data_IF_574785270494
#
_entry.id   IF_574785270494
#
_cell.length_a   1.000
_cell.length_b   1.000
_cell.length_c   1.000
_cell.angle_alpha   90.00
_cell.angle_beta   90.00
_cell.angle_gamma   90.00
#
_symmetry.space_group_name_H-M   'P 1'
#
loop_
_entity.id
_entity.type
_entity.pdbx_description
1 polymer ?
#
# COMPACT_ATOMS: atom_id res chain seq x y z
N UNK A 1 22.04 -6.62 -8.14
CA UNK A 1 21.26 -7.75 -8.10
C UNK A 1 20.30 -7.46 -7.34
N UNK A 2 19.50 -8.09 -7.08
CA UNK A 2 17.52 -7.96 -6.68
C UNK A 2 17.73 -8.35 -5.19
N UNK A 3 17.91 -7.44 -4.14
CA UNK A 3 17.86 -7.41 -2.64
C UNK A 3 16.70 -8.16 -2.23
N UNK A 4 16.43 -9.64 -1.64
CA UNK A 4 15.79 -10.67 -1.44
C UNK A 4 15.45 -9.95 0.46
N UNK A 5 14.70 -9.01 0.86
CA UNK A 5 14.15 -9.47 2.21
C UNK A 5 13.03 -10.13 2.87
N UNK A 6 12.48 -10.63 4.10
CA UNK A 6 11.73 -11.28 4.36
C UNK A 6 10.86 -10.36 5.51
N UNK A 7 9.79 -10.27 5.57
CA UNK A 7 8.93 -9.83 7.00
C UNK A 7 8.34 -10.59 7.71
N UNK A 8 7.77 -11.06 8.33
CA UNK A 8 6.50 -12.06 8.91
C UNK A 8 5.42 -11.22 9.38
N UNK A 9 4.31 -11.10 8.61
CA UNK A 9 3.78 -10.17 9.12
C UNK A 9 2.14 -11.03 9.83
N UNK A 10 1.57 -10.21 11.02
CA UNK A 10 0.99 -10.38 12.05
C UNK A 10 -0.61 -10.15 11.49
N UNK A 11 -1.47 -11.09 12.21
CA UNK A 11 -3.13 -10.53 12.33
C UNK A 11 -2.95 -9.19 12.24
N UNK A 12 -3.74 -8.14 11.28
CA UNK A 12 -4.22 -6.91 11.30
C UNK A 12 -3.09 -6.02 10.55
N UNK A 13 -1.65 -6.71 10.22
CA UNK A 13 -1.03 -6.40 9.45
C UNK A 13 -1.22 -6.00 7.97
N UNK A 14 -1.05 -4.50 7.33
CA UNK A 14 -1.21 -4.42 5.72
C UNK A 14 0.12 -4.33 5.02
N UNK A 15 0.11 -4.67 4.14
CA UNK A 15 1.43 -4.81 3.15
C UNK A 15 0.38 -3.27 1.80
N UNK A 16 1.48 -2.10 1.86
CA UNK A 16 1.17 -0.94 0.49
C UNK A 16 1.88 -1.25 -0.02
N UNK A 17 1.70 -1.16 -1.14
CA UNK A 17 2.49 -1.32 -2.60
C UNK A 17 2.13 -0.14 -3.40
N UNK A 18 3.18 0.47 -3.56
CA UNK A 18 3.21 1.98 -4.61
C UNK A 18 4.40 1.83 -5.69
N UNK A 19 4.10 2.36 -6.73
CA UNK A 19 4.85 2.77 -8.00
C UNK A 19 6.05 3.94 -7.22
N UNK A 20 6.83 4.08 -7.90
CA UNK A 20 7.87 5.65 -7.47
C UNK A 20 6.89 6.41 -8.06
N UNK A 21 5.88 6.49 -8.99
CA UNK A 21 5.00 8.00 -9.20
C UNK A 21 4.01 7.91 -7.74
N UNK A 22 4.32 7.57 -7.07
CA UNK A 22 3.46 8.38 -5.31
C UNK A 22 4.74 8.42 -4.65
N UNK A 23 5.64 8.03 -4.37
CA UNK A 23 7.03 8.64 -3.71
C UNK A 23 7.52 9.81 -4.50
N UNK A 24 7.28 9.83 -5.85
CA UNK A 24 8.05 11.07 -5.97
C UNK A 24 7.27 12.22 -6.51
N UNK A 25 6.03 11.74 -6.50
CA UNK A 25 4.85 13.26 -6.20
C UNK A 25 5.38 14.26 -5.38
N UNK A 26 5.51 15.37 -6.20
CA UNK A 26 5.77 16.58 -5.47
C UNK A 26 4.64 17.94 -5.33
N UNK A 27 4.48 18.71 -4.56
CA UNK A 27 3.61 19.73 -3.87
C UNK A 27 4.30 20.92 -5.31
N UNK A 28 3.68 21.77 -4.83
CA UNK A 28 4.45 23.65 -5.81
C UNK A 28 5.12 23.98 -5.38
N UNK A 29 6.01 23.46 -3.74
CA UNK A 29 7.38 23.77 -3.57
C UNK A 29 8.46 22.35 -3.43
N UNK A 30 7.70 21.67 -4.37
CA UNK A 30 9.01 20.32 -4.57
C UNK A 30 9.30 19.56 -3.39
N UNK A 31 8.21 19.64 -2.80
CA UNK A 31 8.56 18.83 -1.25
C UNK A 31 7.67 17.21 -1.52
N UNK A 32 8.07 16.09 -1.48
CA UNK A 32 7.57 15.09 -2.20
C UNK A 32 6.85 14.60 -1.06
N UNK A 33 5.64 13.82 -1.75
CA UNK A 33 4.77 13.23 -0.77
C UNK A 33 5.03 12.20 0.40
N UNK A 34 4.52 12.78 1.88
CA UNK A 34 5.16 12.08 2.61
C UNK A 34 4.24 10.64 2.71
N UNK A 35 4.38 9.85 1.79
CA UNK A 35 3.53 8.40 1.96
C UNK A 35 3.85 7.85 3.52
N UNK A 36 4.71 7.81 4.23
CA UNK A 36 4.83 6.97 4.82
C UNK A 36 3.75 7.73 6.53
N UNK A 37 4.02 8.77 6.88
CA UNK A 37 3.18 9.65 7.63
C UNK A 37 1.92 9.35 7.72
N UNK A 38 1.68 9.75 6.55
CA UNK A 38 -0.09 9.40 5.96
C UNK A 38 -0.38 8.33 6.29
N UNK A 39 0.37 7.08 5.88
CA UNK A 39 -0.09 5.76 5.82
C UNK A 39 -0.04 5.57 7.71
N UNK A 40 0.83 5.91 8.27
CA UNK A 40 0.64 6.31 10.41
C UNK A 40 -0.84 6.68 10.44
N UNK A 41 -0.56 8.24 9.63
CA UNK A 41 -2.58 8.77 9.95
C UNK A 41 -3.49 7.61 9.33
N UNK A 42 -3.79 6.99 8.74
CA UNK A 42 -4.80 5.95 8.24
C UNK A 42 -4.56 4.85 9.06
N UNK A 43 -3.83 4.52 9.61
CA UNK A 43 -3.78 3.04 10.71
C UNK A 43 -4.80 2.47 11.24
N UNK A 44 -6.00 3.38 11.54
CA UNK A 44 -7.14 2.89 12.01
C UNK A 44 -8.58 2.76 10.91
N UNK A 45 -7.92 2.62 9.54
CA UNK A 45 -9.06 2.94 9.07
C UNK A 45 -9.39 1.31 7.96
N UNK A 46 -10.01 1.57 7.78
CA UNK A 46 -11.23 0.43 6.86
C UNK A 46 -9.74 -0.21 5.62
N UNK A 47 -8.99 -1.49 5.47
CA UNK A 47 -7.98 -1.48 4.47
C UNK A 47 -8.79 -1.43 2.99
N UNK A 48 -10.33 -2.02 3.06
CA UNK A 48 -10.59 -1.42 1.67
C UNK A 48 -10.66 -0.26 1.44
N UNK A 49 -10.81 0.80 2.02
CA UNK A 49 -11.13 2.16 1.68
C UNK A 49 -9.35 2.88 1.60
N UNK A 50 -8.31 2.22 2.11
CA UNK A 50 -7.17 2.63 2.34
C UNK A 50 -6.35 3.13 1.00
N UNK A 51 -6.71 2.58 0.16
CA UNK A 51 -6.08 3.50 -1.42
C UNK A 51 -6.64 4.56 -1.83
N UNK A 52 -8.28 4.25 -1.25
CA UNK A 52 -8.82 5.32 -2.07
C UNK A 52 -8.43 6.56 -1.20
N UNK A 53 -8.41 6.77 0.17
CA UNK A 53 -7.86 7.60 1.21
C UNK A 53 -6.49 8.21 0.67
N UNK A 54 -5.46 7.36 0.23
CA UNK A 54 -4.40 7.95 -0.16
C UNK A 54 -4.23 8.74 -1.14
N UNK A 55 -5.01 7.85 -2.59
CA UNK A 55 -5.64 8.96 -3.50
C UNK A 55 -5.96 10.31 -3.37
N UNK A 56 -6.44 10.49 -2.77
CA UNK A 56 -7.66 11.79 -2.30
C UNK A 56 -6.50 12.55 -1.74
N UNK A 57 -5.65 11.95 -0.60
CA UNK A 57 -4.57 12.77 0.03
C UNK A 57 -3.81 13.12 -1.11
N UNK A 58 -3.02 12.44 -1.83
CA UNK A 58 -2.15 12.27 -3.00
C UNK A 58 -2.31 13.58 -3.93
N UNK A 59 -3.65 13.31 -4.51
CA UNK A 59 -3.99 14.03 -5.18
C UNK A 59 -4.15 15.77 -4.96
N UNK A 60 -4.73 15.81 -3.40
CA UNK A 60 -4.84 17.27 -2.58
C UNK A 60 -3.50 17.65 -2.71
N UNK A 61 -2.60 17.05 -2.33
CA UNK A 61 -0.77 17.23 -2.18
C UNK A 61 -0.38 17.53 -2.99
N UNK A 62 -0.60 16.99 -4.54
CA UNK A 62 0.34 17.40 -5.53
C UNK A 62 -1.12 16.83 -6.53
N UNK A 63 -1.54 18.14 -6.87
CA UNK A 63 -2.47 18.48 -7.98
C UNK A 63 -2.13 18.10 -9.01
N UNK A 64 -1.22 17.98 -9.65
CA UNK A 64 -0.33 17.70 -11.34
C UNK A 64 0.42 16.51 -10.71
N UNK A 65 -0.09 15.42 -10.93
CA UNK A 65 0.61 14.32 -11.17
C UNK A 65 1.65 14.18 -12.27
N UNK A 66 2.57 13.78 -12.26
CA UNK A 66 3.58 13.59 -13.55
C UNK A 66 3.54 12.53 -14.35
N UNK A 67 3.57 11.35 -13.25
CA UNK A 67 3.72 10.10 -13.65
C UNK A 67 2.36 9.17 -13.45
N UNK A 68 2.89 7.84 -13.84
CA UNK A 68 1.51 6.65 -13.18
C UNK A 68 1.99 6.22 -11.74
N UNK A 69 0.46 6.62 -11.39
CA UNK A 69 0.44 5.70 -10.17
C UNK A 69 -0.26 4.62 -9.81
N UNK A 70 0.29 3.87 -9.35
CA UNK A 70 -0.47 2.40 -8.88
C UNK A 70 0.14 2.12 -7.49
N UNK A 71 -1.10 1.61 -6.84
CA UNK A 71 -1.68 1.29 -5.62
C UNK A 71 -2.01 0.04 -5.14
N UNK A 72 -1.54 -0.55 -4.50
CA UNK A 72 -1.90 -2.16 -3.98
C UNK A 72 -2.25 -1.83 -2.63
N UNK A 73 -2.93 -2.71 -1.74
CA UNK A 73 -3.17 -2.98 -0.48
C UNK A 73 -3.30 -4.19 -0.28
N UNK A 74 -2.37 -5.39 0.17
CA UNK A 74 -3.10 -6.65 0.61
C UNK A 74 -2.86 -6.66 2.28
N UNK A 75 -3.86 -7.46 2.62
CA UNK A 75 -4.45 -7.61 4.12
C UNK A 75 -4.07 -9.06 4.43
N UNK A 76 -2.89 -10.02 5.00
CA UNK A 76 -3.36 -11.37 5.63
C UNK A 76 -4.76 -11.91 5.61
N UNK A 77 -5.18 -12.73 4.72
CA UNK A 77 -6.69 -13.65 5.34
C UNK A 77 -6.02 -14.82 6.35
N UNK A 78 -6.84 -15.06 7.30
CA UNK A 78 -6.44 -16.41 8.28
C UNK A 78 -6.55 -17.50 6.75
N UNK A 79 -5.67 -18.23 7.30
CA UNK A 79 -5.63 -19.51 6.04
C UNK A 79 -6.93 -19.60 5.86
N UNK A 80 -7.47 -20.47 4.47
CA UNK A 80 -8.99 -20.21 4.40
C UNK A 80 -9.25 -21.87 5.03
N UNK A 81 -9.60 -22.06 6.25
CA UNK A 81 -10.37 -23.00 6.95
C UNK A 81 -11.03 -24.35 6.15
N UNK A 82 -10.07 -24.54 5.18
CA UNK A 82 -11.16 -25.76 4.09
C UNK A 82 -10.65 -26.54 2.92
N UNK A 83 -8.96 -26.07 2.53
CA UNK A 83 -8.68 -26.94 1.14
C UNK A 83 -7.52 -27.69 1.13
N UNK A 84 -7.80 -28.65 2.27
CA UNK A 84 -6.61 -29.47 2.46
C UNK A 84 -7.59 -31.07 1.76
N UNK A 85 -8.00 -30.89 0.35
CA UNK A 85 -8.31 -31.83 -0.25
C UNK A 85 -6.81 -33.06 -0.08
N UNK A 86 -6.87 -34.36 -0.61
CA UNK A 86 -5.59 -35.52 -0.49
C UNK A 86 -5.03 -35.09 -2.24
N UNK A 87 -3.65 -35.01 -1.70
CA UNK A 87 -3.00 -35.06 -3.11
C UNK A 87 -3.20 -36.52 -3.36
N UNK A 88 -3.52 -36.81 -5.17
CA UNK A 88 -3.13 -38.23 -5.57
C UNK A 88 -2.33 -38.54 -5.65
N UNK A 89 -1.86 -39.92 -5.39
CA UNK A 89 -0.68 -40.63 -5.26
C UNK A 89 -0.61 -41.53 -6.44
#
# INVERSE_FOLDING_TARGET
>A
AIEACTVSLRPGDRLFLASDGVVEARDDSGAFYPLAERLRGFAGEDPAALVDLVWADLVRFCPDVQDDVTMLVLTPAPPALGMRGPVPH
#
